data_IF_305522466417
#
_entry.id   IF_305522466417
#
_cell.length_a   1.000
_cell.length_b   1.000
_cell.length_c   1.000
_cell.angle_alpha   90.00
_cell.angle_beta   90.00
_cell.angle_gamma   90.00
#
_symmetry.space_group_name_H-M   'P 1'
#
loop_
_entity.id
_entity.type
_entity.pdbx_description
1 polymer ?
#
# COMPACT_ATOMS: atom_id res chain seq x y z
N UNK A 1 -39.73 3.10 -26.91
CA UNK A 1 -38.72 3.46 -26.62
C UNK A 1 -38.14 2.95 -25.24
N UNK A 2 -38.73 2.49 -24.84
CA UNK A 2 -38.59 1.51 -23.43
C UNK A 2 -37.50 1.20 -23.40
N UNK A 3 -36.72 0.21 -24.36
CA UNK A 3 -35.53 -0.29 -24.75
C UNK A 3 -34.38 0.65 -24.68
N UNK A 4 -34.51 2.12 -25.01
CA UNK A 4 -33.99 3.11 -24.89
C UNK A 4 -33.52 3.61 -23.67
N UNK A 5 -33.97 3.49 -22.78
CA UNK A 5 -34.59 4.08 -21.16
C UNK A 5 -33.61 2.68 -20.59
N UNK A 6 -33.82 1.73 -20.92
CA UNK A 6 -32.70 0.80 -20.18
C UNK A 6 -31.35 0.66 -20.28
N UNK A 7 -30.92 0.76 -21.52
CA UNK A 7 -29.82 0.86 -22.40
C UNK A 7 -29.24 3.00 -21.76
N UNK A 8 -29.72 3.45 -21.47
CA UNK A 8 -29.10 4.86 -20.93
C UNK A 8 -28.93 4.57 -19.44
N UNK A 9 -30.26 3.85 -18.53
CA UNK A 9 -29.85 3.76 -17.19
C UNK A 9 -28.61 2.78 -17.34
N UNK A 10 -28.78 1.65 -17.79
CA UNK A 10 -27.59 0.67 -17.80
C UNK A 10 -26.19 1.06 -17.68
N UNK A 11 -25.88 2.31 -18.87
CA UNK A 11 -24.64 2.98 -19.04
C UNK A 11 -24.59 4.20 -17.90
N UNK A 12 -25.22 5.12 -17.14
CA UNK A 12 -25.16 5.43 -16.17
C UNK A 12 -24.67 4.49 -15.04
N UNK A 13 -25.53 3.28 -14.51
CA UNK A 13 -24.72 2.41 -13.74
C UNK A 13 -23.60 2.10 -13.89
N UNK A 14 -23.39 1.61 -15.00
CA UNK A 14 -21.87 1.24 -15.25
C UNK A 14 -20.89 2.42 -15.03
N UNK A 15 -20.97 3.63 -15.88
CA UNK A 15 -20.48 4.73 -15.56
C UNK A 15 -20.44 5.05 -13.39
N UNK A 16 -21.40 4.98 -12.94
CA UNK A 16 -21.01 5.08 -11.59
C UNK A 16 -20.32 4.20 -10.79
N UNK A 17 -20.19 2.96 -11.08
CA UNK A 17 -19.65 1.47 -10.75
C UNK A 17 -18.21 1.78 -10.84
N UNK A 18 -17.77 2.45 -12.16
CA UNK A 18 -16.52 2.48 -12.72
C UNK A 18 -15.93 3.46 -12.04
N UNK A 19 -16.35 4.47 -11.68
CA UNK A 19 -15.70 5.80 -10.48
C UNK A 19 -16.06 5.06 -9.11
N UNK A 20 -16.81 4.22 -8.91
CA UNK A 20 -16.74 4.09 -7.41
C UNK A 20 -15.47 3.33 -6.95
N UNK A 21 -15.37 2.13 -8.16
CA UNK A 21 -14.34 1.00 -7.86
C UNK A 21 -13.18 2.14 -8.47
N UNK A 22 -12.59 2.97 -9.13
CA UNK A 22 -11.54 3.98 -8.95
C UNK A 22 -11.16 4.70 -7.58
N UNK A 23 -12.08 5.30 -7.65
CA UNK A 23 -11.82 6.18 -5.83
C UNK A 23 -11.52 4.83 -4.69
N UNK A 24 -11.99 3.84 -4.79
CA UNK A 24 -12.08 2.92 -3.76
C UNK A 24 -10.34 2.60 -3.66
N UNK A 25 -9.70 2.07 -4.68
CA UNK A 25 -8.75 1.43 -4.94
C UNK A 25 -7.84 3.20 -4.62
N UNK A 26 -7.65 4.12 -4.92
CA UNK A 26 -7.02 5.10 -4.10
C UNK A 26 -7.36 5.04 -2.69
N UNK A 27 -7.95 4.61 -2.15
CA UNK A 27 -7.77 4.33 -0.38
C UNK A 27 -7.28 3.63 0.19
N UNK A 28 -7.26 2.47 -0.34
CA UNK A 28 -6.11 0.84 -0.04
C UNK A 28 -4.90 1.65 -0.73
N UNK A 29 -4.31 1.97 0.68
CA UNK A 29 -3.15 2.29 -0.48
C UNK A 29 -2.10 0.75 -0.44
N UNK A 30 -1.03 1.18 -1.76
CA UNK A 30 -0.35 0.12 -1.87
C UNK A 30 0.18 -0.79 -0.71
N UNK A 31 0.09 -2.02 -0.83
CA UNK A 31 0.36 -2.97 0.49
C UNK A 31 -0.27 -3.32 1.01
N UNK A 32 -1.73 -2.96 1.20
CA UNK A 32 -2.73 -3.44 1.84
C UNK A 32 -2.62 -3.03 3.30
N UNK A 33 -2.31 -1.65 3.26
CA UNK A 33 -2.00 -0.32 4.45
C UNK A 33 -2.76 0.81 3.88
N UNK A 34 -3.51 1.26 5.03
CA UNK A 34 -4.17 2.92 4.63
C UNK A 34 -2.90 3.75 4.31
N UNK A 35 -3.39 4.90 3.63
CA UNK A 35 -2.67 6.14 3.34
C UNK A 35 -2.24 6.48 5.05
N UNK A 36 -2.78 6.62 6.15
CA UNK A 36 -2.95 7.04 7.42
C UNK A 36 -1.60 6.43 8.03
N UNK A 37 -2.22 4.95 7.62
CA UNK A 37 -0.88 4.31 8.64
C UNK A 37 0.70 4.56 7.74
N UNK A 38 0.58 4.43 6.26
CA UNK A 38 1.88 4.76 5.96
C UNK A 38 2.25 5.99 6.10
N UNK A 39 1.36 7.14 6.40
CA UNK A 39 2.07 8.21 7.27
C UNK A 39 2.47 8.55 8.80
N UNK A 40 2.54 7.30 9.65
CA UNK A 40 2.67 7.12 10.71
C UNK A 40 3.55 6.21 10.57
N UNK A 41 4.13 5.33 9.76
CA UNK A 41 4.83 4.54 10.26
C UNK A 41 6.25 5.45 9.43
N UNK A 42 5.75 6.58 8.56
CA UNK A 42 7.45 7.23 8.20
C UNK A 42 7.27 8.41 9.02
N UNK A 43 6.85 8.51 9.87
CA UNK A 43 6.79 9.79 11.52
C UNK A 43 7.12 8.84 12.25
N UNK A 44 7.26 7.51 12.23
CA UNK A 44 8.06 6.42 13.03
C UNK A 44 9.48 6.74 12.84
N UNK A 45 9.94 6.05 11.24
CA UNK A 45 11.15 5.75 10.68
C UNK A 45 11.82 7.51 10.90
N UNK A 46 11.43 8.17 10.76
CA UNK A 46 12.18 9.45 11.22
C UNK A 46 12.38 9.89 12.55
N UNK A 47 11.16 9.58 13.07
CA UNK A 47 11.26 10.23 14.87
C UNK A 47 12.90 9.16 15.83
N UNK A 48 12.51 7.99 14.89
CA UNK A 48 13.49 6.93 16.05
C UNK A 48 14.71 6.62 15.05
N UNK A 49 15.16 7.90 13.96
CA UNK A 49 16.23 7.35 12.84
C UNK A 49 16.57 6.58 12.81
N UNK A 50 15.43 5.64 11.92
CA UNK A 50 15.46 4.17 10.93
C UNK A 50 15.66 4.56 9.57
N UNK A 51 16.58 3.53 9.20
CA UNK A 51 16.52 3.30 7.67
C UNK A 51 14.80 3.53 6.83
N UNK A 52 15.02 3.33 5.55
CA UNK A 52 13.65 3.72 4.93
C UNK A 52 12.75 1.94 5.10
N UNK A 53 13.25 1.12 5.30
CA UNK A 53 12.45 -0.08 5.61
C UNK A 53 12.21 -0.35 6.75
N UNK A 54 12.71 0.88 7.50
CA UNK A 54 12.04 0.48 9.68
C UNK A 54 13.33 -0.47 10.08
N UNK A 55 14.46 -0.81 9.55
CA UNK A 55 15.34 -1.16 10.28
C UNK A 55 16.34 -0.25 11.01
N UNK A 56 17.66 0.04 11.43
CA UNK A 56 18.70 0.32 12.02
C UNK A 56 19.39 1.37 10.71
N UNK A 57 19.63 2.40 10.52
CA UNK A 57 20.18 2.90 10.03
C UNK A 57 21.59 2.44 9.64
N UNK A 58 22.22 1.85 9.95
CA UNK A 58 24.13 1.41 10.00
C UNK A 58 23.44 -0.21 9.16
N UNK A 59 22.11 -0.49 8.78
CA UNK A 59 21.75 -2.09 8.31
C UNK A 59 22.37 -1.73 6.83
N UNK A 60 23.16 -3.20 6.66
CA UNK A 60 23.84 -3.55 5.28
C UNK A 60 22.72 -4.83 4.64
N UNK A 61 22.02 -4.83 3.49
CA UNK A 61 21.29 -5.66 2.92
C UNK A 61 22.29 -6.19 1.82
N UNK A 62 22.43 -7.87 1.62
CA UNK A 62 22.71 -8.06 0.81
C UNK A 62 22.13 -8.28 -0.93
N UNK A 63 22.82 -8.10 -1.31
CA UNK A 63 21.82 -7.68 -3.14
C UNK A 63 21.52 -6.16 -2.30
N UNK A 64 22.07 -5.16 -1.42
CA UNK A 64 21.64 -4.13 -1.80
C UNK A 64 20.15 -3.27 -1.14
N UNK A 65 19.01 -4.60 -0.99
CA UNK A 65 17.69 -4.19 -0.50
C UNK A 65 17.43 -5.46 0.14
N UNK A 66 16.37 -5.11 0.96
CA UNK A 66 15.45 -6.51 1.64
C UNK A 66 14.57 -6.78 0.68
N UNK A 67 14.02 -6.01 0.11
CA UNK A 67 12.83 -5.94 -1.20
C UNK A 67 12.90 -6.94 -2.07
N UNK A 68 13.67 -7.63 -2.53
CA UNK A 68 14.29 -8.90 -3.31
C UNK A 68 15.07 -9.68 -2.64
N UNK A 69 14.42 -10.89 -3.05
CA UNK A 69 15.13 -12.42 -2.50
C UNK A 69 15.29 -12.77 -4.03
N UNK A 70 16.83 -13.04 -4.02
CA UNK A 70 18.08 -13.01 -4.87
C UNK A 70 17.82 -14.90 -5.28
N UNK A 71 17.14 -15.81 -4.17
CA UNK A 71 17.17 -17.35 -4.31
C UNK A 71 15.59 -17.34 -5.19
N UNK A 72 14.82 -16.48 -4.67
CA UNK A 72 13.21 -16.63 -5.60
C UNK A 72 13.15 -15.94 -6.85
N UNK A 73 13.81 -14.75 -6.67
CA UNK A 73 13.50 -13.88 -7.49
C UNK A 73 12.70 -12.33 -7.46
N UNK A 74 11.81 -12.90 -6.24
CA UNK A 74 10.42 -11.98 -5.54
C UNK A 74 10.68 -11.15 -4.95
N UNK A 75 10.16 -10.13 -5.53
CA UNK A 75 10.05 -8.65 -4.61
C UNK A 75 8.91 -8.69 -3.66
N UNK A 76 9.21 -7.66 -2.51
CA UNK A 76 8.31 -7.57 -1.40
C UNK A 76 7.97 -6.36 -1.41
N UNK A 77 6.90 -5.92 -1.27
CA UNK A 77 6.45 -4.41 -1.56
C UNK A 77 6.96 -3.28 -0.12
N UNK A 78 7.54 -2.69 0.30
CA UNK A 78 8.36 -1.78 1.31
C UNK A 78 7.46 -1.69 2.72
N UNK A 79 6.25 -1.74 2.30
CA UNK A 79 5.36 -1.36 3.38
C UNK A 79 5.01 -3.04 4.14
N UNK A 80 4.28 -3.95 2.86
CA UNK A 80 4.53 -5.05 3.32
C UNK A 80 5.31 -5.90 4.68
N UNK A 81 7.46 -5.19 3.65
CA UNK A 81 8.25 -5.65 4.41
C UNK A 81 8.49 -5.10 6.20
N UNK A 82 7.97 -3.57 5.95
CA UNK A 82 8.12 -3.21 7.48
C UNK A 82 6.92 -3.82 8.37
N UNK A 83 5.68 -4.13 7.82
CA UNK A 83 4.71 -4.67 8.56
C UNK A 83 4.41 -6.31 9.06
N UNK A 84 5.80 -7.00 8.48
CA UNK A 84 6.26 -8.19 8.51
C UNK A 84 7.20 -8.04 9.49
N UNK A 85 8.26 -7.42 9.42
CA UNK A 85 9.14 -6.58 10.67
C UNK A 85 8.61 -6.70 11.60
N UNK A 86 7.95 -5.44 11.64
CA UNK A 86 6.99 -4.70 12.77
C UNK A 86 5.82 -5.32 13.24
N UNK A 87 4.92 -6.50 13.52
CA UNK A 87 3.91 -7.32 13.84
C UNK A 87 3.53 -6.57 15.28
N UNK A 88 3.78 -5.83 15.64
CA UNK A 88 3.90 -5.13 17.14
C UNK A 88 3.22 -3.70 16.97
N UNK A 89 3.50 -3.28 15.42
CA UNK A 89 3.23 -1.59 15.12
C UNK A 89 3.45 -0.63 16.04
N UNK A 90 4.80 -0.51 16.36
CA UNK A 90 5.35 1.17 17.14
C UNK A 90 4.85 2.13 16.50
N UNK A 91 4.10 2.33 15.41
CA UNK A 91 4.01 4.03 15.24
C UNK A 91 2.65 4.00 15.95
N UNK A 92 1.66 3.03 16.09
CA UNK A 92 0.44 3.19 16.68
C UNK A 92 0.39 3.59 18.27
N UNK A 93 0.98 4.45 18.50
CA UNK A 93 0.88 4.98 20.13
C UNK A 93 -0.27 5.88 20.18
#
# INVERSE_FOLDING_TARGET
MIKKVIIVFGLIIFILIIEFVILRQEKEGKGGISFEEQQSIEAWIIEIDLNQYGDPKDTVYTGGTPLFDERTGERVDRYEYVLRKHPDRPWRK
#
